data_IF_392780601879
#
_entry.id   IF_392780601879
#
_cell.length_a   1.000
_cell.length_b   1.000
_cell.length_c   1.000
_cell.angle_alpha   90.00
_cell.angle_beta   90.00
_cell.angle_gamma   90.00
#
_symmetry.space_group_name_H-M   'P 1'
#
loop_
_entity.id
_entity.type
_entity.pdbx_description
1 polymer ?
#
# COMPACT_ATOMS: atom_id res chain seq x y z
N UNK A 1 -12.80 -51.99 -57.83
CA UNK A 1 -11.28 -51.86 -58.46
C UNK A 1 -10.89 -50.82 -58.48
N UNK A 2 -9.93 -50.18 -57.39
CA UNK A 2 -9.10 -49.37 -57.04
C UNK A 2 -9.06 -48.26 -58.54
N UNK A 3 -8.87 -46.49 -58.29
CA UNK A 3 -7.65 -46.22 -57.51
C UNK A 3 -8.09 -44.13 -57.34
N UNK A 4 -8.20 -43.65 -56.26
CA UNK A 4 -7.50 -42.72 -56.93
C UNK A 4 -6.19 -41.84 -55.23
N UNK A 5 -5.56 -41.24 -55.54
CA UNK A 5 -4.06 -40.88 -55.49
C UNK A 5 -3.99 -39.77 -54.38
N UNK A 6 -2.96 -40.04 -53.39
CA UNK A 6 -2.60 -38.66 -52.30
C UNK A 6 -1.89 -38.09 -53.46
N UNK A 7 -1.87 -36.89 -52.59
CA UNK A 7 -0.66 -35.57 -53.04
C UNK A 7 0.31 -35.17 -52.00
N UNK A 8 1.48 -35.59 -52.40
CA UNK A 8 2.63 -34.75 -51.88
C UNK A 8 2.98 -33.70 -50.46
N UNK A 9 3.45 -33.96 -49.60
CA UNK A 9 4.36 -33.29 -48.88
C UNK A 9 5.54 -32.44 -49.14
N UNK A 10 5.79 -31.50 -49.31
CA UNK A 10 7.00 -30.74 -48.94
C UNK A 10 8.03 -30.20 -47.64
N UNK A 11 9.22 -30.65 -47.74
CA UNK A 11 9.64 -30.26 -46.73
C UNK A 11 10.51 -29.28 -46.21
N UNK A 12 10.76 -27.98 -45.48
CA UNK A 12 10.59 -26.93 -45.13
C UNK A 12 12.61 -27.21 -44.25
N UNK A 13 13.26 -26.58 -45.08
CA UNK A 13 14.64 -26.32 -43.88
C UNK A 13 14.14 -25.76 -43.05
N UNK A 14 15.20 -25.64 -41.82
CA UNK A 14 15.80 -24.35 -40.97
C UNK A 14 17.06 -23.45 -41.46
N UNK A 15 16.93 -22.33 -41.64
CA UNK A 15 18.09 -20.69 -41.77
C UNK A 15 18.29 -20.59 -40.61
N UNK A 16 20.00 -20.96 -40.19
CA UNK A 16 20.44 -20.23 -38.83
C UNK A 16 20.84 -19.05 -39.78
N UNK A 17 20.59 -17.97 -38.30
CA UNK A 17 20.62 -17.21 -38.17
C UNK A 17 21.38 -16.33 -37.18
N UNK A 18 23.12 -16.00 -37.24
CA UNK A 18 23.93 -15.87 -36.25
C UNK A 18 24.06 -14.52 -36.06
N UNK A 19 24.43 -14.11 -34.70
CA UNK A 19 24.32 -12.99 -33.75
C UNK A 19 25.23 -11.74 -34.02
N UNK A 20 25.18 -10.69 -34.11
CA UNK A 20 26.12 -9.42 -34.39
C UNK A 20 26.14 -8.70 -32.73
N UNK A 21 27.61 -8.93 -32.14
CA UNK A 21 27.71 -7.96 -31.13
C UNK A 21 27.86 -6.71 -31.61
N UNK A 22 28.06 -5.89 -30.59
CA UNK A 22 28.11 -4.05 -30.41
C UNK A 22 28.00 -3.74 -28.58
N UNK A 23 29.52 -3.67 -28.24
CA UNK A 23 30.14 -3.09 -27.17
C UNK A 23 29.76 -2.12 -26.44
N UNK A 24 28.97 -1.68 -25.64
CA UNK A 24 29.42 -0.56 -24.69
C UNK A 24 28.95 -0.07 -23.25
N UNK A 25 30.29 -0.10 -22.72
CA UNK A 25 30.96 0.06 -21.32
C UNK A 25 29.79 1.20 -20.46
N UNK A 26 29.38 0.73 -19.54
CA UNK A 26 28.82 1.90 -18.56
C UNK A 26 29.37 1.00 -16.73
N UNK A 27 30.37 1.17 -16.49
CA UNK A 27 30.91 0.65 -15.24
C UNK A 27 29.33 0.39 -14.06
N UNK A 28 29.70 -0.87 -14.01
CA UNK A 28 29.53 -1.83 -12.09
C UNK A 28 29.23 -0.62 -11.11
N UNK A 29 28.53 -0.91 -10.12
CA UNK A 29 29.11 -1.37 -8.55
C UNK A 29 27.76 -2.18 -7.99
N UNK A 30 28.79 -3.27 -7.47
CA UNK A 30 27.51 -4.38 -6.83
C UNK A 30 26.91 -3.48 -5.78
N UNK A 31 25.85 -4.81 -5.61
CA UNK A 31 25.40 -5.43 -4.58
C UNK A 31 24.93 -6.51 -4.80
N UNK A 32 25.11 -8.29 -4.72
CA UNK A 32 24.87 -9.26 -5.15
C UNK A 32 24.95 -10.03 -3.81
N UNK A 33 24.04 -9.95 -2.59
CA UNK A 33 23.78 -10.53 -1.63
C UNK A 33 22.77 -11.90 -1.67
N UNK A 34 23.33 -12.86 -1.67
CA UNK A 34 23.06 -14.08 -1.43
C UNK A 34 21.56 -14.78 -1.17
N UNK A 35 21.31 -15.81 -1.53
CA UNK A 35 20.41 -17.00 -1.32
C UNK A 35 21.34 -17.90 -0.64
N UNK A 36 21.51 -17.81 0.87
CA UNK A 36 21.52 -18.71 1.59
C UNK A 36 20.73 -19.92 1.92
N UNK A 37 21.06 -20.96 1.32
CA UNK A 37 20.47 -22.72 1.47
C UNK A 37 21.25 -22.63 2.71
N UNK A 38 20.86 -23.72 3.71
CA UNK A 38 21.41 -24.91 4.40
C UNK A 38 23.30 -24.55 5.74
N UNK A 39 22.12 -24.51 6.92
CA UNK A 39 23.21 -25.11 8.23
C UNK A 39 22.50 -25.13 9.08
N UNK A 40 21.92 -26.65 9.08
CA UNK A 40 22.18 -26.92 10.64
C UNK A 40 23.58 -27.08 11.49
N UNK A 41 23.31 -26.36 12.40
CA UNK A 41 24.30 -26.30 13.59
C UNK A 41 23.63 -27.24 14.50
N UNK A 42 23.51 -28.33 14.49
CA UNK A 42 23.47 -29.48 16.02
C UNK A 42 23.71 -28.27 16.92
N UNK A 43 23.23 -27.52 17.89
CA UNK A 43 24.37 -27.42 19.40
C UNK A 43 23.43 -28.59 20.25
N UNK A 44 24.03 -29.41 20.57
CA UNK A 44 24.11 -30.86 21.55
C UNK A 44 24.81 -29.87 22.87
N UNK A 45 23.95 -29.42 23.65
CA UNK A 45 24.24 -29.00 25.31
C UNK A 45 23.28 -29.56 25.61
N UNK A 46 23.60 -30.45 26.05
CA UNK A 46 22.77 -31.02 27.88
C UNK A 46 23.58 -30.01 28.95
N UNK A 47 22.12 -29.28 29.29
CA UNK A 47 22.64 -28.50 30.54
C UNK A 47 20.68 -29.01 31.26
N UNK A 48 21.05 -29.44 32.24
CA UNK A 48 20.07 -30.78 33.06
C UNK A 48 20.03 -29.39 34.09
N UNK A 49 18.93 -28.28 34.09
CA UNK A 49 18.52 -27.32 35.30
C UNK A 49 16.74 -27.35 35.15
N UNK A 50 16.39 -28.43 35.41
CA UNK A 50 15.45 -28.70 35.80
C UNK A 50 14.64 -28.13 37.42
N UNK A 51 14.09 -26.48 37.04
CA UNK A 51 13.17 -25.89 38.17
C UNK A 51 13.39 -24.47 37.93
N UNK A 52 13.08 -23.95 37.02
CA UNK A 52 12.06 -22.05 37.00
C UNK A 52 10.80 -22.64 36.08
N UNK A 53 9.87 -22.14 37.51
CA UNK A 53 8.35 -22.54 37.08
C UNK A 53 8.25 -20.91 36.39
N UNK A 54 7.18 -20.86 35.46
CA UNK A 54 6.23 -19.74 34.78
C UNK A 54 7.10 -18.71 33.86
N UNK A 55 7.80 -18.94 33.43
CA UNK A 55 7.82 -17.89 32.69
C UNK A 55 6.71 -17.89 31.12
N UNK A 56 5.61 -16.91 31.03
CA UNK A 56 5.01 -16.88 30.20
C UNK A 56 5.10 -17.12 28.67
N UNK A 57 4.37 -18.55 28.31
CA UNK A 57 4.28 -18.83 27.02
C UNK A 57 3.68 -17.98 26.02
N UNK A 58 3.28 -16.78 25.86
CA UNK A 58 2.65 -15.47 25.12
C UNK A 58 4.28 -15.19 24.78
N UNK A 59 5.09 -15.14 25.14
CA UNK A 59 6.40 -14.34 24.32
C UNK A 59 6.98 -14.23 23.17
N UNK A 60 6.67 -15.70 22.81
CA UNK A 60 8.02 -16.58 21.72
C UNK A 60 7.09 -16.53 20.69
N UNK A 61 5.65 -16.64 20.71
CA UNK A 61 4.60 -16.22 19.19
C UNK A 61 4.61 -15.13 18.47
N UNK A 62 5.73 -14.93 17.69
CA UNK A 62 5.67 -14.21 16.53
C UNK A 62 5.20 -12.74 16.44
N UNK A 63 5.98 -11.34 16.73
CA UNK A 63 5.89 -10.41 16.72
C UNK A 63 5.79 -9.48 15.55
N UNK A 64 5.41 -10.71 14.13
CA UNK A 64 5.77 -10.24 13.05
C UNK A 64 4.55 -9.20 12.33
N UNK A 65 3.30 -9.69 12.67
CA UNK A 65 2.36 -8.82 12.46
C UNK A 65 1.83 -7.54 13.30
N UNK A 66 1.96 -6.45 12.81
CA UNK A 66 0.72 -5.69 13.40
C UNK A 66 -0.36 -5.43 13.53
N UNK A 67 -0.91 -5.74 15.16
CA UNK A 67 -2.72 -5.53 15.23
C UNK A 67 -2.81 -4.56 15.15
N UNK A 68 -4.37 -4.04 15.21
CA UNK A 68 -5.13 -3.18 15.30
C UNK A 68 -5.04 -1.60 16.54
N UNK A 69 -4.83 -2.74 17.25
CA UNK A 69 -4.62 -2.00 18.61
C UNK A 69 -3.60 -1.54 18.71
N UNK A 70 -1.86 -2.29 18.43
CA UNK A 70 -1.02 -1.89 18.57
C UNK A 70 -0.60 -0.99 17.61
N UNK A 71 -1.55 -0.71 16.37
CA UNK A 71 -1.26 0.66 15.60
C UNK A 71 -2.09 1.64 16.71
N UNK A 72 -3.22 1.49 17.06
CA UNK A 72 -4.16 2.39 17.65
C UNK A 72 -2.97 3.04 18.90
N UNK A 73 -1.97 2.21 19.38
CA UNK A 73 -1.17 2.64 20.96
C UNK A 73 -0.27 3.18 19.86
N UNK A 74 0.47 2.84 19.06
CA UNK A 74 1.12 3.62 18.26
C UNK A 74 0.91 5.20 17.31
N UNK A 75 -0.32 5.62 16.84
CA UNK A 75 -0.79 6.57 16.77
C UNK A 75 -1.07 7.57 17.54
N UNK A 76 -2.05 7.17 18.77
CA UNK A 76 -2.37 7.93 20.01
C UNK A 76 -1.27 8.40 20.87
N UNK A 77 -0.04 7.57 20.91
CA UNK A 77 1.44 7.90 21.71
C UNK A 77 1.99 8.77 20.61
N UNK A 78 1.93 9.16 19.39
CA UNK A 78 2.86 9.78 18.53
C UNK A 78 1.92 11.09 17.84
N UNK A 79 0.38 11.16 17.91
CA UNK A 79 -0.13 12.32 17.47
C UNK A 79 -1.51 12.32 18.09
N UNK A 80 -1.53 11.47 19.38
CA UNK A 80 -2.69 11.71 20.48
C UNK A 80 -2.87 13.30 20.82
N UNK A 81 -4.26 13.62 20.96
CA UNK A 81 -5.01 15.01 21.47
C UNK A 81 -3.67 15.69 22.70
N UNK A 82 -3.53 14.69 23.60
CA UNK A 82 -2.66 15.06 24.76
C UNK A 82 -0.81 14.98 24.48
N UNK A 83 -0.16 14.64 23.26
CA UNK A 83 0.87 14.10 23.20
C UNK A 83 1.50 15.31 22.17
N UNK A 84 1.35 16.27 22.43
CA UNK A 84 1.87 17.82 21.70
C UNK A 84 3.65 17.51 22.16
N UNK A 85 4.29 17.15 22.75
CA UNK A 85 5.89 16.97 22.84
C UNK A 85 6.05 15.47 21.92
N UNK A 86 5.19 14.66 21.49
CA UNK A 86 5.74 13.26 20.77
C UNK A 86 5.38 13.67 19.43
N UNK A 87 4.82 14.98 19.20
CA UNK A 87 4.55 15.52 17.90
C UNK A 87 5.40 16.05 17.17
N UNK A 88 5.66 17.27 18.37
CA UNK A 88 6.87 18.13 18.02
C UNK A 88 7.96 17.40 17.71
N UNK A 89 8.78 16.51 18.59
CA UNK A 89 9.96 15.26 18.20
C UNK A 89 10.02 14.70 17.17
N UNK A 90 8.41 14.09 16.68
CA UNK A 90 8.29 13.66 15.36
C UNK A 90 8.29 14.41 14.19
N UNK A 91 8.46 15.57 14.17
CA UNK A 91 8.58 16.43 13.28
C UNK A 91 10.33 17.02 13.24
N UNK A 92 10.80 17.44 14.53
CA UNK A 92 12.23 17.69 14.69
C UNK A 92 13.31 16.65 14.79
N UNK A 93 13.48 15.73 15.69
CA UNK A 93 13.74 14.74 15.88
C UNK A 93 13.21 13.15 16.05
N UNK A 94 12.71 12.74 14.61
CA UNK A 94 11.80 11.91 13.56
C UNK A 94 12.68 10.63 14.66
N UNK A 95 13.47 10.26 14.26
CA UNK A 95 14.53 9.06 14.70
C UNK A 95 14.37 8.94 15.97
N UNK A 96 14.67 10.06 16.73
CA UNK A 96 14.56 9.76 18.35
C UNK A 96 13.33 9.31 19.13
N UNK A 97 12.40 9.69 18.63
CA UNK A 97 11.31 10.35 18.71
C UNK A 97 10.51 8.71 18.72
N UNK A 98 10.81 7.80 17.61
CA UNK A 98 10.35 6.58 16.96
C UNK A 98 11.03 5.46 18.16
N UNK A 99 12.83 5.64 18.29
CA UNK A 99 13.11 5.42 19.54
C UNK A 99 12.83 5.30 20.78
N UNK A 100 12.12 5.96 21.24
CA UNK A 100 11.39 6.37 22.50
C UNK A 100 10.07 5.92 22.45
N UNK A 101 9.39 5.89 21.73
CA UNK A 101 8.14 5.28 21.14
C UNK A 101 8.65 3.29 21.13
N UNK A 102 9.37 2.78 20.83
CA UNK A 102 9.57 2.36 21.00
C UNK A 102 9.85 1.02 22.17
N UNK A 103 10.24 1.84 23.10
CA UNK A 103 10.54 1.77 24.92
C UNK A 103 9.41 2.20 25.16
N UNK A 104 8.51 2.92 25.46
CA UNK A 104 7.68 3.41 26.39
C UNK A 104 6.36 2.82 25.67
N UNK A 105 5.90 2.91 24.56
CA UNK A 105 4.52 2.52 23.98
C UNK A 105 4.80 0.99 24.14
N UNK A 106 5.92 0.36 23.32
CA UNK A 106 5.94 -1.41 23.77
C UNK A 106 7.21 -1.83 24.03
N UNK A 107 7.26 -1.25 25.20
CA UNK A 107 8.24 -1.78 26.12
C UNK A 107 9.79 -2.94 25.05
N UNK A 108 10.31 -2.48 24.28
CA UNK A 108 10.82 -3.19 23.26
C UNK A 108 10.16 -4.00 22.63
N UNK A 109 9.91 -4.48 22.98
CA UNK A 109 8.95 -5.60 21.67
C UNK A 109 8.76 -5.59 20.38
N UNK A 110 8.75 -4.18 20.02
CA UNK A 110 8.05 -3.71 18.43
C UNK A 110 9.90 -2.75 18.59
N UNK A 111 10.66 -2.94 17.54
CA UNK A 111 12.44 -2.53 17.14
C UNK A 111 11.78 -1.27 16.74
N UNK A 112 12.57 -0.26 16.88
CA UNK A 112 12.45 1.14 16.08
C UNK A 112 12.25 0.98 15.02
N UNK A 113 12.81 0.12 14.24
CA UNK A 113 12.55 -0.06 12.42
C UNK A 113 11.47 -0.05 12.30
N UNK A 114 10.79 -1.59 13.31
CA UNK A 114 9.15 -1.98 12.60
C UNK A 114 8.22 -0.78 13.20
N UNK A 115 8.78 0.05 14.27
CA UNK A 115 7.73 1.14 14.90
C UNK A 115 8.16 2.56 13.54
N UNK A 116 9.11 2.78 12.70
CA UNK A 116 9.23 3.82 11.75
C UNK A 116 8.33 3.07 10.57
N UNK A 117 9.02 1.81 10.12
CA UNK A 117 7.99 1.39 8.63
C UNK A 117 6.82 1.31 8.88
N UNK A 118 6.17 0.83 10.11
CA UNK A 118 4.95 1.03 10.40
C UNK A 118 3.93 2.17 10.30
N UNK A 119 4.65 3.34 10.80
CA UNK A 119 4.50 5.04 10.97
C UNK A 119 4.84 5.16 9.44
N UNK A 120 5.26 4.72 8.59
CA UNK A 120 5.48 5.60 7.11
C UNK A 120 4.62 4.75 6.12
N UNK A 121 4.32 3.97 6.67
CA UNK A 121 3.68 3.07 5.30
C UNK A 121 1.99 3.32 6.00
N UNK A 122 1.79 3.52 7.03
CA UNK A 122 0.58 4.02 7.25
C UNK A 122 0.48 5.61 7.10
N UNK A 123 0.96 6.32 7.40
CA UNK A 123 1.25 7.56 6.46
C UNK A 123 1.06 8.05 5.13
N UNK A 124 1.63 7.10 4.21
CA UNK A 124 0.87 7.19 2.98
C UNK A 124 -0.26 6.88 2.58
N UNK A 125 -0.57 5.67 3.18
CA UNK A 125 -2.22 5.33 3.46
C UNK A 125 -3.14 6.36 3.40
N UNK A 126 -2.97 7.05 4.86
CA UNK A 126 -3.46 8.65 5.63
C UNK A 126 -3.37 9.49 4.25
N UNK A 127 -2.56 9.81 3.28
CA UNK A 127 -2.18 10.96 2.50
C UNK A 127 -2.91 11.06 1.41
N UNK A 128 -3.38 9.37 0.60
CA UNK A 128 -4.20 9.25 0.49
C UNK A 128 -5.51 9.21 0.67
N UNK A 129 -5.96 8.77 1.24
CA UNK A 129 -7.35 8.93 2.17
C UNK A 129 -7.57 10.60 2.31
N UNK A 130 -6.53 11.26 2.55
CA UNK A 130 -6.95 12.81 2.86
C UNK A 130 -7.24 13.36 1.36
N UNK A 131 -5.98 12.80 -0.26
CA UNK A 131 -6.64 13.27 -0.99
C UNK A 131 -7.93 12.87 -1.70
N UNK A 132 -8.28 11.86 -1.17
CA UNK A 132 -9.82 11.45 -1.58
C UNK A 132 -10.47 12.19 -1.05
N UNK A 133 -10.75 12.30 0.85
CA UNK A 133 -11.58 13.52 1.36
C UNK A 133 -11.64 14.61 0.69
N UNK A 134 -10.78 15.57 0.16
CA UNK A 134 -10.45 16.23 -0.38
C UNK A 134 -11.16 16.49 -1.58
N UNK A 135 -10.97 15.53 -2.59
CA UNK A 135 -11.87 15.26 -3.82
C UNK A 135 -13.50 15.38 -3.79
N UNK A 136 -13.51 14.18 -2.54
CA UNK A 136 -15.13 13.62 -1.94
C UNK A 136 -15.93 15.05 -1.49
N UNK A 137 -15.23 16.21 -0.68
CA UNK A 137 -15.44 17.34 -0.04
C UNK A 137 -16.65 17.64 -0.89
N UNK A 138 -16.56 18.01 -2.22
CA UNK A 138 -17.64 18.87 -3.23
C UNK A 138 -18.49 17.81 -3.85
N UNK A 139 -18.63 16.37 -3.62
CA UNK A 139 -20.01 15.56 -4.05
C UNK A 139 -20.82 15.65 -2.77
N UNK A 140 -21.97 15.49 -2.87
CA UNK A 140 -23.06 15.36 -2.37
C UNK A 140 -22.84 14.69 -1.09
N UNK A 141 -23.12 14.96 0.08
CA UNK A 141 -22.76 13.71 1.29
C UNK A 141 -23.95 13.55 1.79
N UNK A 142 -24.31 12.54 0.47
CA UNK A 142 -25.42 11.45 1.22
C UNK A 142 -24.20 11.17 2.61
N UNK A 143 -25.14 11.17 3.77
CA UNK A 143 -24.79 10.76 5.11
C UNK A 143 -24.11 9.15 4.93
N UNK A 144 -22.54 9.20 4.94
CA UNK A 144 -21.80 8.17 5.25
C UNK A 144 -22.02 7.72 6.70
N UNK A 145 -22.53 8.22 8.09
CA UNK A 145 -23.20 7.70 8.95
C UNK A 145 -24.36 7.10 8.84
N UNK A 146 -24.62 6.18 7.85
CA UNK A 146 -25.47 5.12 7.89
C UNK A 146 -24.80 4.08 8.94
N UNK A 147 -26.18 3.74 9.61
CA UNK A 147 -25.71 2.89 10.73
C UNK A 147 -25.20 1.17 10.11
N UNK A 148 -25.44 1.19 8.59
CA UNK A 148 -25.45 0.41 7.87
C UNK A 148 -23.94 -0.13 7.42
N UNK A 149 -22.81 -0.96 7.35
CA UNK A 149 -21.62 -1.09 7.49
C UNK A 149 -21.53 -1.43 5.75
N UNK A 150 -23.22 -1.91 5.34
CA UNK A 150 -23.37 -2.51 3.63
C UNK A 150 -23.08 -1.49 2.77
N UNK A 151 -24.04 -0.64 3.33
CA UNK A 151 -24.38 0.67 2.79
C UNK A 151 -23.00 1.91 2.46
N UNK A 152 -22.62 2.04 3.67
CA UNK A 152 -21.35 2.61 3.89
C UNK A 152 -20.27 2.42 3.07
N UNK A 153 -19.74 0.81 2.99
CA UNK A 153 -19.08 0.45 2.05
C UNK A 153 -20.13 0.72 0.46
N UNK A 154 -20.69 0.05 0.61
CA UNK A 154 -20.79 1.05 -1.05
C UNK A 154 -20.72 1.94 -1.97
N UNK A 155 -21.01 2.66 -0.41
CA UNK A 155 -20.95 4.55 -0.67
C UNK A 155 -19.34 4.88 -1.29
N UNK A 156 -18.58 3.97 -0.22
CA UNK A 156 -17.49 4.03 -0.48
C UNK A 156 -16.94 3.83 -1.64
N UNK A 157 -17.34 2.23 -2.23
CA UNK A 157 -16.85 2.29 -3.48
C UNK A 157 -17.82 3.42 -4.66
N UNK A 158 -18.60 3.57 -4.39
CA UNK A 158 -18.98 4.35 -5.51
C UNK A 158 -18.33 5.63 -5.52
N UNK A 159 -18.15 6.37 -4.64
CA UNK A 159 -16.87 7.33 -3.99
C UNK A 159 -15.37 6.90 -4.73
N UNK A 160 -14.65 6.12 -4.84
CA UNK A 160 -13.44 5.71 -5.04
C UNK A 160 -13.64 5.75 -6.38
N UNK A 161 -14.98 4.98 -7.12
CA UNK A 161 -15.19 4.74 -8.62
C UNK A 161 -15.03 6.18 -9.41
N UNK A 162 -15.79 7.28 -8.78
CA UNK A 162 -16.29 8.24 -9.45
C UNK A 162 -14.98 9.29 -9.34
N UNK A 163 -13.89 9.33 -8.67
CA UNK A 163 -12.41 9.34 -8.03
C UNK A 163 -11.70 8.86 -9.32
N UNK A 164 -11.44 8.03 -9.47
CA UNK A 164 -10.93 6.94 -10.47
C UNK A 164 -11.23 7.58 -12.00
N UNK A 165 -12.47 7.46 -12.23
CA UNK A 165 -13.56 7.97 -13.88
C UNK A 165 -12.75 9.53 -13.45
N UNK A 166 -12.68 10.25 -12.82
CA UNK A 166 -12.14 11.64 -13.03
C UNK A 166 -10.87 11.75 -12.84
N UNK A 167 -9.83 11.13 -12.87
CA UNK A 167 -8.66 10.95 -13.72
C UNK A 167 -7.84 10.87 -12.09
N UNK A 168 -8.74 11.22 -11.05
CA UNK A 168 -7.85 11.05 -9.83
C UNK A 168 -7.14 10.04 -8.83
N UNK A 169 -5.70 10.20 -8.73
CA UNK A 169 -5.11 9.23 -8.40
C UNK A 169 -5.15 8.57 -6.75
N UNK A 170 -6.38 7.66 -6.77
CA UNK A 170 -6.63 7.48 -5.24
C UNK A 170 -5.79 6.09 -5.02
N UNK A 171 -4.76 5.80 -5.46
CA UNK A 171 -3.92 4.62 -5.57
C UNK A 171 -4.35 3.23 -5.23
N UNK A 172 -3.90 2.30 -4.46
CA UNK A 172 -4.23 0.98 -3.52
C UNK A 172 -5.65 1.07 -2.55
N UNK A 173 -6.19 2.17 -2.51
CA UNK A 173 -7.61 2.40 -1.22
C UNK A 173 -8.83 1.38 -2.14
N UNK A 174 -9.12 0.82 -0.89
CA UNK A 174 -10.01 0.03 -1.27
C UNK A 174 -11.50 0.98 0.05
N UNK A 175 -12.68 0.32 -0.85
CA UNK A 175 -13.88 0.67 0.56
C UNK A 175 -13.26 0.09 2.06
N UNK A 176 -12.96 -0.96 2.50
CA UNK A 176 -12.64 -1.45 3.36
C UNK A 176 -11.52 -1.49 4.23
N UNK A 177 -10.67 -0.42 3.50
CA UNK A 177 -9.23 0.27 4.12
C UNK A 177 -9.89 1.47 4.37
N UNK A 178 -10.61 2.62 4.02
CA UNK A 178 -11.55 3.61 4.18
C UNK A 178 -12.34 3.59 5.36
N UNK A 179 -13.28 2.63 5.42
CA UNK A 179 -13.92 2.05 6.31
C UNK A 179 -13.38 2.03 7.66
N UNK A 180 -11.95 0.67 7.87
CA UNK A 180 -11.60 0.70 8.61
C UNK A 180 -10.77 1.65 9.18
N UNK A 181 -10.50 2.85 8.77
CA UNK A 181 -9.58 4.03 9.22
C UNK A 181 -10.27 4.55 9.57
N UNK A 182 -11.38 4.80 9.11
CA UNK A 182 -12.57 6.30 9.75
C UNK A 182 -12.77 5.14 11.38
N UNK A 183 -13.33 3.98 11.62
CA UNK A 183 -13.80 3.10 12.55
C UNK A 183 -13.39 3.37 13.56
N UNK A 184 -11.52 2.97 13.25
CA UNK A 184 -10.73 3.25 14.27
C UNK A 184 -10.25 4.73 15.15
N UNK A 185 -10.95 5.78 14.30
CA UNK A 185 -10.61 7.40 14.18
C UNK A 185 -9.25 7.49 14.10
N UNK A 186 -8.56 6.70 13.43
CA UNK A 186 -7.39 6.77 12.85
C UNK A 186 -7.23 8.22 12.32
N UNK A 187 -8.15 8.49 11.05
CA UNK A 187 -7.99 9.32 10.25
C UNK A 187 -8.15 10.76 10.82
N UNK A 188 -9.46 10.70 11.72
CA UNK A 188 -9.55 11.74 12.71
C UNK A 188 -7.78 12.60 13.33
N UNK A 189 -7.42 11.47 13.87
CA UNK A 189 -6.10 11.09 14.38
C UNK A 189 -5.23 12.35 14.13
N UNK A 190 -5.08 11.58 12.78
CA UNK A 190 -3.91 12.17 11.89
C UNK A 190 -4.12 13.62 10.80
N UNK A 191 -5.56 13.61 10.62
CA UNK A 191 -6.06 14.94 10.23
C UNK A 191 -6.76 16.00 11.16
N UNK A 192 -6.23 15.62 12.70
CA UNK A 192 -6.79 16.90 13.68
C UNK A 192 -5.43 17.23 13.54
N UNK A 193 -3.95 16.59 13.53
CA UNK A 193 -2.77 17.20 13.59
C UNK A 193 -2.30 17.69 12.60
N UNK A 194 -2.36 17.67 11.53
CA UNK A 194 -1.85 17.44 10.47
C UNK A 194 -2.69 18.92 9.99
N UNK A 195 -4.03 19.44 10.12
CA UNK A 195 -4.68 20.53 9.60
C UNK A 195 -4.82 21.21 11.31
N UNK A 196 -4.62 21.22 12.21
CA UNK A 196 -5.03 21.82 13.22
C UNK A 196 -4.00 22.54 14.05
N UNK A 197 -2.84 22.35 13.51
CA UNK A 197 -1.77 23.19 13.70
C UNK A 197 -1.60 24.26 12.77
N UNK A 198 -1.55 25.07 13.17
CA UNK A 198 -1.92 26.95 12.46
C UNK A 198 -0.43 26.88 11.94
N UNK A 199 0.67 26.64 12.90
CA UNK A 199 2.10 26.63 12.52
C UNK A 199 2.51 26.12 11.42
N UNK A 200 1.71 25.01 11.29
CA UNK A 200 2.48 24.18 10.07
C UNK A 200 1.69 24.55 8.97
N UNK A 201 0.99 25.37 8.73
CA UNK A 201 0.18 26.65 7.34
C UNK A 201 0.79 27.15 7.11
N UNK A 202 1.40 28.33 8.11
CA UNK A 202 2.17 29.23 7.37
C UNK A 202 3.42 28.70 6.35
N UNK A 203 3.02 28.64 5.24
CA UNK A 203 4.50 28.89 4.73
C UNK A 203 6.04 29.65 5.11
N UNK A 204 6.80 29.28 5.49
CA UNK A 204 7.75 29.97 6.17
C UNK A 204 7.51 31.05 5.11
N UNK A 205 7.43 32.67 5.92
CA UNK A 205 6.54 33.69 5.18
C UNK A 205 7.88 34.15 4.18
N UNK A 206 7.64 33.68 2.64
CA UNK A 206 8.69 34.08 2.13
C UNK A 206 8.98 35.35 2.82
N UNK A 207 10.63 35.36 2.41
CA UNK A 207 10.78 37.21 2.79
C UNK A 207 10.20 37.81 1.85
N UNK A 208 9.14 38.60 2.58
CA UNK A 208 8.93 39.98 1.71
C UNK A 208 10.18 40.35 1.38
N UNK A 209 10.32 40.29 -0.31
CA UNK A 209 11.48 41.43 -1.18
C UNK A 209 11.16 43.05 -0.50
N UNK A 210 12.03 42.64 0.68
CA UNK A 210 12.23 44.18 1.05
C UNK A 210 12.32 45.06 -0.15
N UNK A 211 12.05 46.43 -0.07
CA UNK A 211 12.26 46.99 -1.65
C UNK A 211 13.86 47.36 -1.88
N UNK A 212 13.66 48.00 -3.06
CA UNK A 212 15.25 48.13 -3.15
C UNK A 212 15.97 48.79 -2.00
N UNK A 213 17.07 48.33 -1.61
CA UNK A 213 17.71 49.11 -0.58
C UNK A 213 17.67 50.79 -0.71
N UNK A 214 17.60 51.54 -0.12
CA UNK A 214 18.08 52.70 0.11
C UNK A 214 19.14 53.17 0.10
N UNK A 215 20.20 53.89 -0.61
CA UNK A 215 21.81 54.19 -0.61
C UNK A 215 21.80 54.69 0.43
N UNK A 216 22.58 54.45 1.45
CA UNK A 216 23.79 55.34 2.39
C UNK A 216 24.94 55.87 1.43
N UNK A 217 24.61 56.61 1.39
CA UNK A 217 25.46 57.80 0.65
C UNK A 217 27.06 57.19 1.69
N UNK A 218 28.16 57.60 0.53
CA UNK A 218 29.43 57.13 0.95
C UNK A 218 30.26 57.69 2.08
N UNK A 219 30.62 57.07 3.16
CA UNK A 219 32.38 57.43 3.83
C UNK A 219 32.98 56.99 3.64
N UNK A 220 33.89 56.96 2.88
CA UNK A 220 35.69 56.26 3.09
C UNK A 220 36.44 56.29 4.21
N UNK A 221 36.58 55.19 4.53
CA UNK A 221 38.29 54.50 5.22
C UNK A 221 38.38 53.32 5.61
N UNK A 222 39.41 52.09 5.71
CA UNK A 222 40.33 52.63 5.12
C UNK A 222 41.01 51.13 5.96
N UNK A 223 41.78 50.28 4.83
CA UNK A 223 42.74 49.35 5.97
C UNK A 223 42.18 48.02 6.02
N UNK A 224 42.68 46.59 5.98
CA UNK A 224 43.81 45.87 6.08
C UNK A 224 43.03 44.71 5.91
N UNK A 225 44.94 44.18 5.58
CA UNK A 225 45.16 42.47 4.69
C UNK A 225 44.64 41.67 5.83
N UNK A 226 44.61 40.15 5.05
CA UNK A 226 44.05 38.68 5.35
C UNK A 226 44.83 37.98 6.51
N UNK A 227 43.83 37.27 7.44
CA UNK A 227 44.32 35.96 8.23
C UNK A 227 43.37 35.25 8.68
N UNK A 228 43.74 33.57 7.34
CA UNK A 228 43.46 32.20 7.93
C UNK A 228 44.65 32.08 9.28
N UNK A 229 44.80 30.75 9.84
CA UNK A 229 44.02 29.73 10.04
C UNK A 229 43.72 29.42 11.63
N UNK A 230 43.14 27.84 11.67
CA UNK A 230 43.43 27.30 12.35
C UNK A 230 42.48 26.43 13.22
N UNK A 231 43.42 24.73 12.88
CA UNK A 231 42.81 23.65 13.54
C UNK A 231 42.94 23.88 14.72
N UNK A 232 41.89 22.96 15.92
CA UNK A 232 42.49 22.76 16.85
C UNK A 232 41.63 21.33 17.35
N UNK A 233 42.36 20.37 16.93
CA UNK A 233 41.96 18.88 17.60
C UNK A 233 42.47 19.46 19.52
N UNK A 234 41.39 18.74 20.00
CA UNK A 234 42.16 18.20 21.55
C UNK A 234 41.51 17.03 22.26
N UNK A 235 42.34 16.01 22.48
CA UNK A 235 41.22 15.11 23.33
C UNK A 235 40.72 15.13 25.02
N UNK A 236 40.49 14.45 25.10
CA UNK A 236 39.67 14.08 26.90
C UNK A 236 40.73 14.53 27.82
N UNK A 237 40.11 14.31 28.85
CA UNK A 237 39.37 13.41 29.43
C UNK A 237 37.88 12.85 30.67
N UNK A 238 37.40 11.79 30.66
CA UNK A 238 36.58 11.49 32.38
C UNK A 238 37.16 12.26 33.17
N UNK A 239 35.79 12.20 33.78
CA UNK A 239 35.62 12.80 35.20
C UNK A 239 34.47 12.00 35.63
N UNK A 240 34.33 10.88 36.85
CA UNK A 240 33.50 10.45 37.45
C UNK A 240 33.10 10.99 38.59
N UNK A 241 31.78 11.09 38.88
CA UNK A 241 31.33 11.63 39.86
C UNK A 241 29.62 11.68 40.50
N UNK A 242 29.29 10.51 41.29
CA UNK A 242 28.68 10.57 42.49
C UNK A 242 27.85 12.22 42.57
N UNK A 243 26.13 11.59 42.87
CA UNK A 243 25.64 12.26 43.54
C UNK A 243 25.54 13.79 44.42
N UNK A 244 24.73 15.24 43.90
CA UNK A 244 24.66 16.06 44.83
C UNK A 244 23.00 16.65 44.20
N UNK A 245 22.02 17.05 44.65
CA UNK A 245 20.26 17.12 44.93
C UNK A 245 20.24 18.70 43.89
N UNK A 246 19.08 18.65 43.37
CA UNK A 246 18.43 19.72 42.09
C UNK A 246 18.42 20.99 43.12
N UNK A 247 19.08 21.89 42.59
CA UNK A 247 18.62 23.37 43.04
C UNK A 247 17.06 23.83 43.04
N UNK A 248 16.49 25.16 43.59
CA UNK A 248 15.01 25.03 43.34
C UNK A 248 14.87 25.97 42.05
N UNK A 249 13.45 26.06 41.64
CA UNK A 249 13.16 26.86 40.16
C UNK A 249 12.85 28.05 40.36
N UNK A 250 13.14 29.36 39.86
CA UNK A 250 12.24 30.53 40.21
C UNK A 250 11.19 30.40 39.41
N UNK A 251 10.33 30.80 40.37
CA UNK A 251 8.94 30.99 39.41
C UNK A 251 9.16 32.14 39.04
N UNK A 252 8.12 32.55 37.73
CA UNK A 252 8.01 33.52 37.28
C UNK A 252 6.57 33.86 36.78
N UNK A 253 5.83 34.48 38.22
CA UNK A 253 4.25 34.90 37.98
C UNK A 253 4.39 35.97 36.19
N UNK A 254 3.60 36.12 35.25
CA UNK A 254 3.19 37.33 34.51
C UNK A 254 1.33 37.35 34.17
N UNK A 255 0.96 38.28 35.05
CA UNK A 255 -0.11 38.47 34.56
C UNK A 255 -0.24 39.69 33.25
N UNK A 256 -0.93 39.31 32.31
CA UNK A 256 -1.39 40.22 31.58
C UNK A 256 -2.69 39.87 30.50
N UNK A 257 -3.90 40.30 30.86
CA UNK A 257 -5.06 40.17 30.52
C UNK A 257 -4.46 41.30 28.97
N UNK A 258 -4.79 40.71 27.92
CA UNK A 258 -5.33 41.63 26.56
C UNK A 258 -6.81 41.04 26.33
N UNK A 259 -7.23 42.09 25.84
CA UNK A 259 -8.93 41.92 25.01
C UNK A 259 -8.33 41.85 23.79
N UNK A 260 -9.30 40.64 23.17
CA UNK A 260 -9.60 39.98 21.61
C UNK A 260 -10.54 41.46 21.14
N UNK A 261 -10.21 42.30 19.90
CA UNK A 261 -10.91 42.40 18.97
C UNK A 261 -11.97 41.59 18.14
N UNK A 262 -12.79 41.91 18.18
CA UNK A 262 -14.13 41.09 17.28
C UNK A 262 -13.60 40.98 15.72
N UNK A 263 -13.57 39.74 15.50
CA UNK A 263 -13.13 39.32 14.05
C UNK A 263 -14.27 39.86 12.90
N UNK A 264 -13.96 40.78 11.85
CA UNK A 264 -14.68 40.84 10.67
C UNK A 264 -14.90 39.36 9.36
N UNK A 265 -16.42 39.60 9.48
CA UNK A 265 -16.81 38.28 8.48
C UNK A 265 -15.98 38.90 6.90
N UNK A 266 -16.08 37.45 6.02
CA UNK A 266 -16.24 38.09 4.62
C UNK A 266 -16.97 36.70 4.11
N UNK A 267 -18.08 36.84 3.79
CA UNK A 267 -18.49 36.45 2.37
C UNK A 267 -18.16 36.74 1.34
N UNK A 268 -16.96 35.85 0.50
CA UNK A 268 -16.65 36.16 -0.60
C UNK A 268 -16.82 35.22 -1.52
N UNK A 269 -17.95 34.79 -2.63
CA UNK A 269 -17.97 34.24 -3.31
C UNK A 269 -16.50 34.26 -4.56
N UNK A 270 -16.19 33.25 -5.03
CA UNK A 270 -15.12 32.77 -5.92
C UNK A 270 -16.41 32.24 -7.04
N UNK A 271 -15.73 33.08 -8.30
CA UNK A 271 -16.04 32.98 -9.60
C UNK A 271 -15.88 31.65 -10.47
N UNK A 272 -16.56 31.07 -10.58
CA UNK A 272 -16.14 29.45 -11.52
C UNK A 272 -15.57 29.70 -12.76
N UNK A 273 -14.83 28.66 -12.88
CA UNK A 273 -14.22 28.34 -14.60
C UNK A 273 -14.88 28.32 -15.64
N UNK A 274 -14.10 28.67 -17.01
CA UNK A 274 -14.95 28.24 -18.00
C UNK A 274 -15.04 26.57 -18.02
N UNK A 275 -16.17 26.35 -19.02
CA UNK A 275 -16.32 25.27 -19.56
C UNK A 275 -15.97 25.42 -20.76
N UNK A 276 -15.71 24.08 -21.35
CA UNK A 276 -14.33 23.65 -22.46
C UNK A 276 -15.88 22.85 -23.13
N UNK A 277 -16.07 22.41 -24.54
CA UNK A 277 -17.05 22.07 -24.99
C UNK A 277 -15.91 20.63 -25.09
N UNK A 278 -16.85 19.24 -24.55
CA UNK A 278 -16.29 18.03 -24.48
C UNK A 278 -17.65 17.62 -25.40
N UNK A 279 -16.85 16.76 -26.81
CA UNK A 279 -16.83 16.37 -27.80
C UNK A 279 -16.61 14.63 -27.04
N UNK A 280 -18.54 14.37 -26.78
CA UNK A 280 -18.51 12.39 -26.31
C UNK A 280 -19.52 12.11 -27.94
N UNK A 281 -19.39 11.17 -27.99
CA UNK A 281 -20.24 10.33 -29.25
C UNK A 281 -21.30 10.13 -28.24
N UNK A 282 -22.23 10.30 -28.95
CA UNK A 282 -23.65 9.51 -28.65
C UNK A 282 -24.24 8.27 -29.75
N UNK A 283 -24.36 7.14 -28.92
CA UNK A 283 -24.57 6.04 -28.81
C UNK A 283 -25.69 6.36 -29.80
N UNK A 284 -26.36 5.22 -30.86
CA UNK A 284 -27.42 4.81 -31.63
C UNK A 284 -28.33 3.67 -30.97
N UNK A 285 -29.26 4.15 -30.87
CA UNK A 285 -30.43 3.72 -30.47
C UNK A 285 -31.77 4.12 -31.63
N UNK A 286 -32.34 3.29 -32.35
CA UNK A 286 -33.54 2.89 -32.99
C UNK A 286 -34.00 4.29 -33.74
N UNK A 287 -34.75 3.62 -35.03
CA UNK A 287 -36.06 3.47 -35.08
C UNK A 287 -36.65 3.52 -37.21
N UNK A 288 -37.29 2.45 -37.11
CA UNK A 288 -37.65 2.20 -38.66
C UNK A 288 -38.91 3.87 -38.86
N UNK A 289 -38.47 4.15 -40.35
CA UNK A 289 -39.87 4.79 -40.66
C UNK A 289 -39.57 4.92 -42.58
N UNK A 290 -40.17 4.69 -43.22
CA UNK A 290 -40.75 4.92 -44.46
C UNK A 290 -40.40 6.09 -45.04
N UNK A 291 -40.29 6.05 -46.07
CA UNK A 291 -40.40 6.88 -47.55
C UNK A 291 -39.89 6.54 -48.84
N UNK A 292 -40.64 6.16 -49.95
CA UNK A 292 -40.69 7.07 -50.88
C UNK A 292 -39.16 6.67 -51.79
N UNK A 293 -40.24 5.99 -53.34
CA UNK A 293 -38.78 6.01 -54.73
C UNK A 293 -38.88 7.41 -55.47
N UNK A 294 -37.18 7.58 -55.73
CA UNK A 294 -37.27 8.81 -56.77
C UNK A 294 -37.43 8.18 -58.51
N UNK A 295 -38.31 8.63 -58.97
CA UNK A 295 -38.61 8.58 -60.38
C UNK A 295 -36.86 8.62 -60.88
N UNK A 296 -37.13 8.08 -62.30
CA UNK A 296 -35.81 7.68 -63.18
C UNK A 296 -35.56 9.52 -64.32
N UNK A 297 -34.72 9.96 -63.79
CA UNK A 297 -34.14 11.39 -64.89
C UNK A 297 -33.22 10.35 -66.24
N UNK A 298 -33.77 10.34 -67.06
CA UNK A 298 -32.98 9.95 -68.20
C UNK A 298 -31.84 11.18 -68.16
N UNK A 299 -30.64 10.82 -68.26
CA UNK A 299 -29.95 11.89 -69.32
C UNK A 299 -28.53 11.38 -70.18
N UNK A 300 -28.65 10.93 -71.39
CA UNK A 300 -27.23 11.44 -72.27
C UNK A 300 -26.14 10.45 -71.72
N UNK A 301 -26.08 9.38 -72.66
CA UNK A 301 -24.81 8.59 -72.97
C UNK A 301 -23.73 9.96 -73.92
N UNK A 302 -22.81 9.54 -74.00
CA UNK A 302 -21.58 10.27 -75.19
C UNK A 302 -20.85 11.03 -74.34
N UNK A 303 -19.87 10.61 -73.56
CA UNK A 303 -18.66 10.66 -74.38
C UNK A 303 -17.30 10.38 -73.56
N UNK A 304 -16.89 8.93 -74.48
CA UNK A 304 -16.03 8.13 -73.91
C UNK A 304 -14.47 9.28 -74.01
N UNK A 305 -14.06 9.34 -72.54
CA UNK A 305 -12.45 10.13 -72.90
C UNK A 305 -11.39 8.91 -72.39
N UNK A 306 -11.00 8.41 -73.09
CA UNK A 306 -9.86 6.87 -72.86
C UNK A 306 -8.92 7.23 -72.08
N UNK A 307 -8.72 7.95 -71.22
CA UNK A 307 -7.56 7.93 -70.70
C UNK A 307 -7.47 7.83 -69.14
N UNK A 308 -8.87 7.71 -68.03
CA UNK A 308 -9.42 7.77 -66.99
C UNK A 308 -8.78 6.00 -66.15
N UNK A 309 -8.09 5.53 -67.24
CA UNK A 309 -7.80 4.16 -66.67
C UNK A 309 -7.09 4.07 -65.58
N UNK A 310 -5.79 4.59 -65.19
CA UNK A 310 -4.60 3.97 -64.42
C UNK A 310 -4.60 5.29 -63.04
N UNK A 311 -5.95 6.17 -63.44
CA UNK A 311 -6.22 6.37 -61.76
C UNK A 311 -6.90 6.06 -61.37
N UNK A 312 -8.21 5.29 -62.06
CA UNK A 312 -9.28 4.42 -61.33
C UNK A 312 -8.46 3.54 -60.72
N UNK A 313 -7.70 2.26 -61.19
CA UNK A 313 -6.61 1.26 -60.84
C UNK A 313 -6.33 1.67 -59.38
N UNK A 314 -5.00 3.05 -59.68
CA UNK A 314 -3.99 3.68 -58.48
C UNK A 314 -5.47 3.73 -57.50
N UNK A 315 -6.68 3.94 -57.64
CA UNK A 315 -7.41 4.88 -55.85
C UNK A 315 -8.21 2.91 -55.80
N UNK A 316 -8.27 1.78 -56.68
CA UNK A 316 -9.32 0.29 -56.09
C UNK A 316 -8.00 -0.19 -55.29
N UNK A 317 -6.23 -0.17 -55.75
CA UNK A 317 -5.25 -0.33 -55.37
C UNK A 317 -5.13 0.05 -54.23
N UNK A 318 -5.45 1.36 -53.25
CA UNK A 318 -4.69 2.07 -52.06
C UNK A 318 -6.43 1.65 -51.47
N UNK A 319 -7.25 1.49 -52.34
CA UNK A 319 -8.61 0.72 -50.91
C UNK A 319 -8.52 -0.61 -50.47
N UNK A 320 -7.90 -1.28 -50.97
CA UNK A 320 -7.57 -2.76 -51.27
C UNK A 320 -6.59 -2.36 -50.10
N UNK A 321 -5.64 -1.77 -50.12
CA UNK A 321 -4.39 -1.74 -49.52
C UNK A 321 -5.10 -1.44 -47.73
N UNK A 322 -5.96 -0.54 -47.79
CA UNK A 322 -6.42 0.16 -46.59
C UNK A 322 -7.17 -0.69 -45.66
N UNK A 323 -8.01 -1.42 -45.97
CA UNK A 323 -8.88 -2.34 -46.19
C UNK A 323 -7.69 -3.56 -45.69
N UNK A 324 -7.23 -4.21 -46.00
CA UNK A 324 -5.45 -5.00 -45.35
C UNK A 324 -5.04 -4.86 -44.44
N UNK A 325 -4.66 -3.20 -43.94
CA UNK A 325 -4.20 -2.84 -43.35
C UNK A 325 -5.10 -2.66 -42.12
N UNK A 326 -6.70 -2.70 -42.38
CA UNK A 326 -7.59 -2.68 -41.12
C UNK A 326 -8.11 -3.95 -41.16
N UNK A 327 -7.88 -4.89 -41.68
CA UNK A 327 -8.31 -6.63 -41.15
C UNK A 327 -6.77 -6.80 -40.59
N UNK A 328 -5.78 -6.36 -40.48
CA UNK A 328 -4.49 -7.16 -40.36
C UNK A 328 -4.30 -5.95 -38.46
N UNK A 329 -4.39 -4.39 -38.51
CA UNK A 329 -4.63 -4.02 -36.98
C UNK A 329 -5.83 -4.93 -36.08
N UNK A 330 -6.87 -5.42 -36.67
CA UNK A 330 -7.78 -5.85 -35.97
C UNK A 330 -7.65 -7.19 -35.52
N UNK A 331 -6.76 -7.78 -35.73
CA UNK A 331 -6.41 -9.22 -35.91
C UNK A 331 -5.16 -9.27 -34.75
N UNK A 332 -4.45 -8.09 -34.88
CA UNK A 332 -3.16 -7.55 -33.44
C UNK A 332 -3.89 -7.43 -32.23
N UNK A 333 -5.13 -6.76 -32.18
CA UNK A 333 -5.87 -5.96 -31.21
C UNK A 333 -6.60 -7.44 -30.48
N UNK A 334 -7.42 -7.89 -31.23
CA UNK A 334 -7.73 -9.25 -30.83
C UNK A 334 -6.80 -10.41 -30.70
N UNK A 335 -5.48 -10.58 -30.95
CA UNK A 335 -4.85 -11.33 -30.32
C UNK A 335 -3.89 -10.73 -28.81
N UNK A 336 -4.06 -9.26 -28.93
CA UNK A 336 -3.61 -8.53 -27.79
C UNK A 336 -4.57 -8.84 -26.23
N UNK A 337 -6.12 -8.82 -26.61
CA UNK A 337 -7.06 -9.01 -25.60
C UNK A 337 -6.71 -10.64 -25.46
N UNK A 338 -7.24 -11.65 -26.47
CA UNK A 338 -6.94 -12.81 -25.95
C UNK A 338 -5.41 -13.12 -25.16
N UNK A 339 -4.18 -12.40 -25.53
CA UNK A 339 -3.17 -12.86 -24.25
C UNK A 339 -3.35 -11.88 -22.92
N UNK A 340 -3.98 -10.93 -23.08
CA UNK A 340 -4.50 -10.33 -21.78
C UNK A 340 -5.49 -11.53 -20.73
N UNK A 341 -6.53 -11.43 -21.56
CA UNK A 341 -7.62 -12.70 -20.83
C UNK A 341 -6.49 -13.67 -20.56
N UNK A 342 -6.15 -14.09 -21.11
CA UNK A 342 -4.87 -15.88 -20.74
C UNK A 342 -4.06 -15.16 -19.68
N UNK A 343 -4.14 -14.12 -19.29
CA UNK A 343 -2.59 -13.88 -18.32
C UNK A 343 -3.67 -13.77 -17.15
N UNK A 344 -5.05 -13.29 -17.30
CA UNK A 344 -5.45 -12.46 -16.49
C UNK A 344 -6.40 -14.36 -15.53
N UNK A 345 -6.50 -15.53 -16.69
CA UNK A 345 -6.85 -16.33 -16.01
C UNK A 345 -5.73 -17.49 -15.59
N UNK A 346 -4.70 -17.02 -16.40
CA UNK A 346 -3.65 -17.80 -15.12
C UNK A 346 -3.41 -16.62 -13.85
N UNK A 347 -3.31 -15.76 -13.50
CA UNK A 347 -3.28 -15.33 -12.08
C UNK A 347 -4.61 -15.57 -11.54
N UNK A 348 -5.54 -15.77 -12.09
CA UNK A 348 -7.17 -16.25 -11.45
C UNK A 348 -6.75 -17.85 -10.99
N UNK A 349 -6.42 -18.70 -11.36
CA UNK A 349 -5.89 -20.07 -11.44
C UNK A 349 -4.83 -20.18 -10.29
N UNK A 350 -3.58 -19.71 -10.30
CA UNK A 350 -2.59 -19.59 -9.10
C UNK A 350 -3.03 -18.95 -8.33
N UNK A 351 -4.22 -17.96 -8.04
CA UNK A 351 -4.88 -17.79 -6.35
C UNK A 351 -5.49 -18.77 -6.29
N UNK A 352 -6.46 -19.57 -6.96
CA UNK A 352 -7.15 -20.70 -6.39
C UNK A 352 -6.61 -21.74 -5.80
N UNK A 353 -5.31 -21.74 -6.81
CA UNK A 353 -4.46 -23.00 -6.17
C UNK A 353 -3.81 -22.26 -4.68
N UNK A 354 -3.60 -21.44 -4.64
CA UNK A 354 -2.98 -20.96 -3.42
C UNK A 354 -3.96 -21.09 -2.01
N UNK A 355 -5.12 -20.87 -2.63
CA UNK A 355 -6.08 -20.61 -1.65
C UNK A 355 -6.32 -22.62 -1.39
N UNK A 356 -6.47 -22.64 -2.00
CA UNK A 356 -6.81 -24.37 -2.19
C UNK A 356 -5.67 -25.18 -1.17
N UNK A 357 -4.73 -25.02 -1.23
CA UNK A 357 -2.91 -25.23 -0.51
C UNK A 357 -3.06 -24.84 1.11
N UNK A 358 -3.76 -23.26 1.04
CA UNK A 358 -4.02 -23.02 2.52
C UNK A 358 -5.40 -24.03 3.37
N UNK A 359 -6.02 -23.80 2.92
CA UNK A 359 -7.13 -24.86 3.36
C UNK A 359 -6.94 -26.28 3.59
N UNK A 360 -5.90 -26.80 2.79
CA UNK A 360 -5.66 -28.29 2.96
C UNK A 360 -4.53 -28.06 4.23
N UNK A 361 -3.84 -27.00 4.54
CA UNK A 361 -2.45 -26.85 5.77
C UNK A 361 -3.64 -27.08 6.94
N UNK A 362 -5.12 -26.29 6.89
CA UNK A 362 -5.67 -25.78 7.55
C UNK A 362 -6.66 -26.79 8.11
N UNK A 363 -6.90 -28.00 7.48
CA UNK A 363 -7.80 -28.84 7.63
C UNK A 363 -6.81 -29.96 8.12
N UNK A 364 -5.44 -30.19 8.01
CA UNK A 364 -4.61 -31.37 8.73
C UNK A 364 -4.04 -30.52 9.87
N UNK A 365 -4.24 -29.27 10.02
CA UNK A 365 -3.64 -28.78 11.40
C UNK A 365 -5.31 -28.97 12.29
N UNK A 366 -6.47 -28.56 11.86
CA UNK A 366 -7.84 -28.80 12.34
C UNK A 366 -7.91 -30.60 12.78
N UNK A 367 -7.26 -31.45 12.12
CA UNK A 367 -7.60 -32.54 12.25
C UNK A 367 -6.51 -33.27 13.38
N UNK A 368 -5.45 -32.70 13.04
CA UNK A 368 -4.01 -32.88 14.50
C UNK A 368 -5.02 -32.49 15.90
N UNK A 369 -5.26 -31.18 15.27
CA UNK A 369 -5.82 -30.86 16.92
C UNK A 369 -7.26 -31.30 17.85
N UNK A 370 -7.55 -31.83 16.32
CA UNK A 370 -8.75 -32.99 17.21
C UNK A 370 -8.31 -33.92 18.07
N UNK A 371 -7.61 -34.57 17.13
CA UNK A 371 -6.60 -35.86 17.40
C UNK A 371 -6.45 -35.46 18.79
N UNK A 372 -5.19 -34.61 19.19
CA UNK A 372 -4.99 -34.03 20.48
C UNK A 372 -5.92 -34.00 21.71
N UNK A 373 -7.09 -33.34 21.17
CA UNK A 373 -8.21 -32.79 22.23
C UNK A 373 -8.89 -34.06 22.41
N UNK A 374 -8.83 -35.20 21.59
CA UNK A 374 -9.22 -36.21 22.04
C UNK A 374 -8.61 -37.15 22.84
N UNK A 375 -7.25 -37.36 22.60
CA UNK A 375 -6.09 -37.86 23.26
C UNK A 375 -6.46 -37.25 24.84
N UNK A 376 -6.27 -35.81 25.02
CA UNK A 376 -6.19 -35.06 26.44
C UNK A 376 -7.58 -35.36 27.04
N UNK A 377 -8.66 -35.58 26.18
CA UNK A 377 -10.19 -35.95 27.24
C UNK A 377 -9.91 -37.21 27.33
N UNK A 378 -9.19 -38.49 26.76
CA UNK A 378 -8.88 -40.02 27.16
C UNK A 378 -8.05 -40.10 28.28
N UNK A 379 -7.34 -39.11 28.58
CA UNK A 379 -6.04 -39.06 29.55
C UNK A 379 -6.59 -38.60 31.22
N UNK A 380 -7.90 -37.48 30.70
CA UNK A 380 -8.31 -37.16 31.74
C UNK A 380 -9.39 -37.96 32.23
N UNK A 381 -10.09 -38.65 31.52
CA UNK A 381 -10.82 -39.74 32.03
C UNK A 381 -10.20 -40.97 32.93
N UNK A 382 -9.30 -41.35 31.95
CA UNK A 382 -8.65 -42.42 32.43
C UNK A 382 -7.91 -42.25 34.27
N UNK A 383 -7.58 -40.95 34.02
CA UNK A 383 -6.77 -40.37 35.74
C UNK A 383 -7.95 -39.78 36.26
N UNK A 384 -8.93 -39.66 35.97
CA UNK A 384 -10.39 -39.31 37.01
C UNK A 384 -10.65 -41.14 37.62
N UNK A 385 -11.11 -42.27 36.99
CA UNK A 385 -10.91 -42.83 36.82
C UNK A 385 -9.88 -43.91 37.88
N UNK A 386 -8.81 -43.59 38.00
CA UNK A 386 -7.77 -43.82 38.59
C UNK A 386 -8.07 -43.35 40.41
N UNK A 387 -8.60 -41.65 40.45
CA UNK A 387 -8.31 -41.04 41.87
C UNK A 387 -10.08 -41.86 42.30
N UNK A 388 -10.55 -42.46 41.46
CA UNK A 388 -12.17 -42.79 41.94
C UNK A 388 -12.25 -44.07 43.23
N UNK A 389 -12.12 -44.07 44.28
CA UNK A 389 -11.77 -45.73 44.90
C UNK A 389 -12.88 -46.62 44.74
N UNK A 390 -14.30 -45.63 44.18
CA UNK A 390 -15.15 -47.18 44.32
C UNK A 390 -15.12 -47.86 42.74
N UNK A 391 -14.19 -47.51 42.00
CA UNK A 391 -14.26 -47.94 40.77
C UNK A 391 -13.42 -49.64 40.67
N UNK A 392 -13.59 -50.35 39.94
CA UNK A 392 -13.32 -52.37 40.45
C UNK A 392 -12.10 -51.89 39.39
N UNK A 393 -11.29 -52.85 40.66
CA UNK A 393 -9.57 -52.22 40.59
C UNK A 393 -9.33 -53.01 39.08
N UNK A 394 -9.83 -54.16 38.56
CA UNK A 394 -9.68 -54.44 36.51
C UNK A 394 -9.90 -53.16 35.93
N UNK A 395 -10.74 -52.30 36.55
CA UNK A 395 -10.93 -51.15 35.32
C UNK A 395 -9.77 -50.32 35.92
N UNK A 396 -9.35 -49.78 36.88
CA UNK A 396 -8.34 -49.48 37.46
C UNK A 396 -6.86 -49.62 37.23
N UNK A 397 -6.38 -51.21 36.78
CA UNK A 397 -5.64 -51.84 36.14
C UNK A 397 -5.71 -51.23 34.44
N UNK A 398 -6.83 -51.31 33.61
CA UNK A 398 -6.82 -50.99 32.26
C UNK A 398 -6.50 -49.40 32.14
N UNK A 399 -6.83 -48.63 33.19
CA UNK A 399 -6.69 -47.22 32.84
C UNK A 399 -5.38 -46.60 32.99
N UNK A 400 -4.58 -47.65 34.02
CA UNK A 400 -3.06 -47.18 33.82
C UNK A 400 -2.12 -47.77 33.02
N UNK A 401 -2.64 -48.80 32.74
CA UNK A 401 -1.93 -49.42 31.29
C UNK A 401 -1.76 -48.61 30.14
N UNK A 402 -3.22 -48.07 29.99
CA UNK A 402 -3.52 -47.02 29.14
C UNK A 402 -2.86 -46.02 29.11
N UNK A 403 -2.49 -45.66 29.74
CA UNK A 403 -1.66 -44.05 30.69
C UNK A 403 -0.13 -44.51 30.33
N UNK A 404 0.15 -45.43 30.84
CA UNK A 404 1.51 -45.80 30.53
C UNK A 404 2.13 -46.32 28.60
N UNK A 405 1.11 -46.65 28.06
CA UNK A 405 1.06 -46.78 26.90
C UNK A 405 0.94 -45.77 26.20
N UNK A 406 0.40 -44.35 26.81
CA UNK A 406 -0.04 -43.22 25.91
C UNK A 406 1.77 -42.42 25.99
N UNK A 407 1.87 -42.37 27.64
CA UNK A 407 3.35 -41.80 27.82
C UNK A 407 4.47 -42.52 26.78
N UNK A 408 4.47 -44.01 26.77
CA UNK A 408 5.44 -44.67 26.23
C UNK A 408 5.62 -44.46 24.92
N UNK A 409 4.68 -43.54 24.10
CA UNK A 409 4.53 -43.76 22.79
C UNK A 409 4.87 -42.45 22.31
N UNK A 410 4.64 -40.93 23.10
CA UNK A 410 5.89 -39.92 23.04
C UNK A 410 7.24 -40.12 22.82
#
# INVERSE_FOLDING_TARGET
MSFYTAPHEIPVQPVDRQPTASSSKRKQLESQYTQGTGKKRRSDVYDDDADDPEVGEDAAGGARHWTDEEKTKLFNWLMGPSEDEHFDALRTKKNTCFRDCALDAFGGRKTFLAVKGCYERNFVVFKQIYAFETFTAGMQQADVDSDSEVDRLREYERRIYAARKAGFHVGNLSSRILDHWHRMGWYNTFHSRWHGDPNVRRPPARPRPMGPPTLPIQHAQANEAPQSPALRTEDSPVIDRTTADPPPVPHFERPYDIPYPSAPDPGEAIPSPPQTPSTAPVGQHHLASYATPPTPVASTADQLTPNAGPMAQTLVSACMRLLQAQADDSKMRLEYLRRREEREEADSRARMEMEKKRQEREAVDSERLQQNAKMKQKSELATELLSNPNVDPSVKAAAGDYLKKLFAND
#
